data_IF_262264189253
#
_entry.id   IF_262264189253
#
_cell.length_a   1.000
_cell.length_b   1.000
_cell.length_c   1.000
_cell.angle_alpha   90.00
_cell.angle_beta   90.00
_cell.angle_gamma   90.00
#
_symmetry.space_group_name_H-M   'P 1'
#
loop_
_entity.id
_entity.type
_entity.pdbx_description
1 polymer ?
#
# COMPACT_ATOMS: atom_id res chain seq x y z
N UNK A 1 25.16 2.31 -11.68
CA UNK A 1 23.61 2.88 -10.67
C UNK A 1 23.05 1.35 -10.60
N UNK A 2 23.17 0.54 -11.09
CA UNK A 2 22.16 -0.77 -10.67
C UNK A 2 22.41 -1.39 -9.41
N UNK A 3 23.58 -1.21 -8.84
CA UNK A 3 24.35 -1.59 -7.41
C UNK A 3 23.80 -1.08 -6.45
N UNK A 4 23.67 0.09 -6.31
CA UNK A 4 23.34 0.97 -5.50
C UNK A 4 22.09 1.05 -4.97
N UNK A 5 20.91 0.56 -6.16
CA UNK A 5 19.82 0.59 -5.43
C UNK A 5 19.16 -0.99 -5.15
N UNK A 6 20.19 -1.81 -5.31
CA UNK A 6 19.62 -3.06 -4.58
C UNK A 6 20.39 -3.64 -3.39
N UNK A 7 21.80 -2.73 -2.84
CA UNK A 7 21.84 -2.81 -1.64
C UNK A 7 21.24 -1.64 -0.92
N UNK A 8 20.61 -0.69 -0.97
CA UNK A 8 19.99 0.04 -0.82
C UNK A 8 18.85 -0.60 -0.39
N UNK A 9 18.13 -1.05 -1.50
CA UNK A 9 16.85 -1.97 -1.30
C UNK A 9 16.87 -2.96 -0.18
N UNK A 10 18.28 -3.54 0.04
CA UNK A 10 18.60 -5.28 0.90
C UNK A 10 18.55 -4.62 2.13
N UNK A 11 19.27 -3.12 2.61
CA UNK A 11 19.82 -2.67 3.91
C UNK A 11 18.43 -2.06 4.40
N UNK A 12 17.39 -1.62 3.72
CA UNK A 12 16.43 -0.98 4.13
C UNK A 12 15.16 -2.28 4.56
N UNK A 13 15.07 -3.42 3.81
CA UNK A 13 14.09 -4.49 3.91
C UNK A 13 14.85 -5.27 4.98
N UNK A 14 16.13 -5.92 5.07
CA UNK A 14 16.33 -6.22 7.14
C UNK A 14 16.38 -4.99 7.89
N UNK A 15 16.07 -3.96 7.68
CA UNK A 15 16.26 -2.93 8.64
C UNK A 15 14.61 -2.79 9.31
N UNK A 16 13.54 -3.13 7.92
CA UNK A 16 12.60 -3.39 8.39
C UNK A 16 11.99 -4.88 9.07
N UNK A 17 12.76 -5.78 8.78
CA UNK A 17 12.62 -7.39 9.40
C UNK A 17 13.16 -6.81 10.76
N UNK A 18 14.23 -6.32 11.10
CA UNK A 18 14.81 -6.26 12.50
C UNK A 18 13.84 -5.38 13.39
N UNK A 19 13.21 -4.07 12.98
CA UNK A 19 11.96 -3.20 13.58
C UNK A 19 10.91 -4.38 14.03
N UNK A 20 10.14 -4.94 13.30
CA UNK A 20 8.78 -6.23 13.27
C UNK A 20 9.55 -7.60 14.03
N UNK A 21 10.53 -7.74 14.45
CA UNK A 21 11.61 -9.14 15.10
C UNK A 21 11.18 -8.18 16.48
N UNK A 22 11.81 -7.07 16.68
CA UNK A 22 12.03 -5.92 17.82
C UNK A 22 10.36 -5.75 18.03
N UNK A 23 9.39 -5.66 17.11
CA UNK A 23 8.09 -5.99 17.66
C UNK A 23 8.06 -3.82 18.20
N UNK A 24 8.52 -3.10 17.43
CA UNK A 24 9.12 -2.01 17.52
C UNK A 24 7.68 -1.36 16.39
N UNK A 25 7.14 -0.05 16.99
CA UNK A 25 6.15 0.36 15.77
C UNK A 25 6.01 0.65 14.61
N UNK A 26 4.48 -0.08 14.21
CA UNK A 26 4.53 -0.85 12.48
C UNK A 26 4.96 0.16 12.07
N UNK A 27 4.78 1.52 12.18
CA UNK A 27 5.36 2.60 11.27
C UNK A 27 6.53 3.00 10.34
N UNK A 28 7.40 2.56 11.85
CA UNK A 28 8.77 2.28 11.04
C UNK A 28 8.99 1.36 10.21
N UNK A 29 8.21 0.35 10.34
CA UNK A 29 8.31 -0.93 9.68
C UNK A 29 7.94 -0.99 8.31
N UNK A 30 6.64 0.29 8.40
CA UNK A 30 6.54 -0.15 6.89
C UNK A 30 7.14 1.25 6.04
N UNK A 31 7.52 2.34 6.96
CA UNK A 31 8.14 3.07 5.86
C UNK A 31 9.36 2.27 5.68
N UNK A 32 10.19 1.70 6.28
CA UNK A 32 11.09 0.79 5.67
C UNK A 32 10.88 -0.08 4.58
N UNK A 33 9.70 -0.84 4.46
CA UNK A 33 9.73 -1.66 3.32
C UNK A 33 8.75 -0.48 2.21
N UNK A 34 8.25 0.46 2.36
CA UNK A 34 8.14 1.56 1.29
C UNK A 34 9.25 1.76 0.42
N UNK A 35 10.47 2.07 1.35
CA UNK A 35 12.23 2.28 0.97
C UNK A 35 12.03 1.31 0.11
N UNK A 36 12.48 0.58 0.53
CA UNK A 36 12.79 -1.00 0.07
C UNK A 36 12.16 -1.17 -1.49
N UNK A 37 10.78 -0.89 -1.18
CA UNK A 37 9.83 -1.03 -2.58
C UNK A 37 10.32 -0.51 -3.57
N UNK A 38 10.66 1.36 -2.78
CA UNK A 38 11.15 2.05 -4.09
C UNK A 38 12.25 2.03 -5.00
N UNK A 39 13.11 1.25 -4.17
CA UNK A 39 14.64 0.99 -4.48
C UNK A 39 14.59 -0.22 -5.47
N UNK A 40 13.75 -1.53 -4.92
CA UNK A 40 13.30 -2.85 -5.99
C UNK A 40 12.82 -2.11 -7.18
N UNK A 41 11.69 -1.20 -7.62
CA UNK A 41 10.86 -0.75 -8.91
C UNK A 41 11.62 0.17 -9.07
N UNK A 42 12.80 1.14 -9.16
CA UNK A 42 13.84 1.41 -10.11
C UNK A 42 14.51 0.15 -10.95
N UNK A 43 14.38 -0.68 -10.01
CA UNK A 43 14.94 -2.11 -10.67
C UNK A 43 14.49 -3.00 -11.73
N UNK A 44 12.47 -2.38 -11.77
CA UNK A 44 11.71 -3.22 -12.15
C UNK A 44 12.07 -4.81 -11.75
N UNK A 45 12.11 -4.33 -10.30
CA UNK A 45 12.52 -6.04 -9.73
C UNK A 45 11.51 -6.69 -9.16
N UNK A 46 10.79 -7.92 -9.13
CA UNK A 46 9.94 -8.55 -8.31
C UNK A 46 9.49 -8.87 -6.99
N UNK A 47 11.11 -8.05 -6.36
CA UNK A 47 11.39 -8.00 -4.43
C UNK A 47 10.19 -6.79 -4.22
N UNK A 48 10.01 -6.05 -5.29
CA UNK A 48 9.02 -4.93 -4.96
C UNK A 48 7.63 -5.57 -4.37
N UNK A 49 7.46 -6.80 -5.30
CA UNK A 49 6.07 -6.92 -4.43
C UNK A 49 5.86 -7.86 -3.43
N UNK A 50 7.22 -8.82 -2.97
CA UNK A 50 7.38 -8.82 -1.60
C UNK A 50 7.52 -7.53 -0.56
N UNK A 51 8.15 -6.72 -0.95
CA UNK A 51 7.79 -5.38 0.46
C UNK A 51 6.42 -5.04 0.10
N UNK A 52 5.74 -4.94 -0.66
CA UNK A 52 4.39 -4.62 -0.47
C UNK A 52 3.20 -5.40 0.38
N UNK A 53 3.45 -6.96 0.10
CA UNK A 53 2.76 -8.18 0.80
C UNK A 53 3.64 -7.69 2.76
N UNK A 54 4.78 -7.59 2.59
CA UNK A 54 5.07 -6.98 3.81
C UNK A 54 4.65 -5.70 4.34
N UNK A 55 4.22 -4.96 4.14
CA UNK A 55 3.54 -4.17 4.31
C UNK A 55 2.12 -4.11 5.20
N UNK A 56 1.91 -5.29 4.13
CA UNK A 56 0.16 -5.76 4.48
C UNK A 56 0.11 -6.60 5.65
N UNK A 57 1.21 -7.66 5.73
CA UNK A 57 0.96 -8.21 7.04
C UNK A 57 1.98 -7.76 8.27
N UNK A 58 2.46 -6.37 8.24
CA UNK A 58 2.73 -5.45 9.21
C UNK A 58 1.23 -4.90 9.77
N UNK A 59 0.64 -4.40 8.82
CA UNK A 59 -0.71 -3.82 8.94
C UNK A 59 -1.45 -4.73 10.07
N UNK A 60 -1.48 -6.18 9.28
CA UNK A 60 -2.56 -6.92 10.12
C UNK A 60 -1.84 -7.73 11.46
N UNK A 61 -0.78 -7.30 11.92
CA UNK A 61 -0.19 -7.93 12.82
C UNK A 61 -0.98 -7.25 14.08
N UNK A 62 -1.43 -8.16 14.78
CA UNK A 62 -2.24 -7.72 16.33
C UNK A 62 -1.51 -7.53 17.47
N UNK A 63 -0.22 -7.30 17.38
CA UNK A 63 0.62 -7.14 18.36
C UNK A 63 0.60 -5.50 18.35
N UNK A 64 -0.06 -5.03 17.28
CA UNK A 64 -0.03 -3.66 17.49
C UNK A 64 -1.57 -3.23 17.57
N UNK A 65 -2.30 -3.96 18.84
CA UNK A 65 -3.56 -4.33 18.78
C UNK A 65 -4.33 -2.38 19.13
N UNK A 66 -4.02 -1.83 19.98
CA UNK A 66 -4.19 0.19 20.04
C UNK A 66 -4.59 0.61 18.52
N UNK A 67 -4.17 -0.03 17.38
CA UNK A 67 -4.39 0.59 16.33
C UNK A 67 -4.68 -0.61 15.42
N UNK A 68 -5.95 -2.00 15.42
CA UNK A 68 -5.94 -2.88 14.78
C UNK A 68 -6.99 -2.91 14.05
N UNK A 69 -8.18 -2.17 14.49
CA UNK A 69 -9.21 -2.10 13.42
C UNK A 69 -8.62 -0.74 12.37
N UNK A 70 -8.41 0.45 12.65
CA UNK A 70 -7.93 1.60 11.95
C UNK A 70 -6.55 0.79 11.16
N UNK A 71 -6.08 -0.19 11.21
CA UNK A 71 -4.92 -1.14 10.65
C UNK A 71 -5.59 -1.60 9.74
N UNK A 72 -6.54 -2.16 9.58
CA UNK A 72 -7.27 -2.85 8.93
C UNK A 72 -7.52 -1.99 7.45
N UNK A 73 -8.12 -0.91 7.51
CA UNK A 73 -8.43 -0.06 6.86
C UNK A 73 -7.11 0.29 5.97
N UNK A 74 -5.94 0.60 6.20
CA UNK A 74 -4.98 0.44 5.89
C UNK A 74 -4.14 -0.50 4.81
N UNK A 75 -4.63 -1.72 5.93
CA UNK A 75 -4.46 -2.75 4.75
C UNK A 75 -4.90 -2.88 3.87
N UNK A 76 -6.17 -2.31 3.38
CA UNK A 76 -6.96 -2.63 2.25
C UNK A 76 -7.23 -1.33 1.58
N UNK A 77 -6.47 -0.36 1.53
CA UNK A 77 -6.07 0.81 0.79
C UNK A 77 -4.84 0.27 0.46
N UNK A 78 -3.71 -0.36 1.41
CA UNK A 78 -2.35 -0.75 0.84
C UNK A 78 -2.91 -1.83 -0.67
N UNK A 79 -3.26 -2.66 -0.76
CA UNK A 79 -3.86 -3.73 -1.39
C UNK A 79 -4.38 -3.10 -2.93
N UNK A 80 -5.32 -1.89 -2.70
CA UNK A 80 -5.50 -1.52 -4.06
C UNK A 80 -4.62 -0.21 -4.98
N UNK A 81 -3.86 0.60 -4.18
CA UNK A 81 -2.44 0.88 -4.19
C UNK A 81 -1.25 0.35 -4.66
N UNK A 82 -0.80 -0.31 -4.40
CA UNK A 82 0.22 -1.17 -4.64
C UNK A 82 -0.49 -2.18 -6.05
N UNK A 83 -1.61 -2.73 -5.79
CA UNK A 83 -2.09 -3.86 -6.91
C UNK A 83 -2.06 -2.00 -8.48
N UNK A 84 -2.40 -1.24 -8.21
CA UNK A 84 -2.90 -0.17 -9.10
C UNK A 84 -1.24 0.04 -9.68
N UNK A 85 0.26 -0.25 -8.64
CA UNK A 85 1.61 0.28 -9.16
C UNK A 85 1.65 -0.91 -9.35
N UNK A 86 1.32 -2.12 -9.64
CA UNK A 86 1.82 -3.34 -9.79
C UNK A 86 1.38 -3.29 -11.72
N UNK A 87 0.05 -2.41 -12.26
CA UNK A 87 -0.31 -2.44 -13.38
C UNK A 87 0.78 -1.26 -13.80
N UNK A 88 0.66 -0.31 -13.06
CA UNK A 88 1.35 1.02 -13.96
C UNK A 88 2.98 0.47 -14.30
N UNK A 89 3.42 0.35 -12.95
CA UNK A 89 5.40 0.03 -13.00
C UNK A 89 5.44 -1.01 -13.99
N UNK A 90 4.77 -1.93 -13.65
CA UNK A 90 5.50 -3.16 -14.33
C UNK A 90 4.16 -4.01 -15.42
N UNK A 91 3.37 -3.22 -15.61
CA UNK A 91 2.58 -4.00 -16.97
C UNK A 91 1.54 -5.44 -16.28
N UNK A 92 1.72 -5.54 -14.77
CA UNK A 92 1.25 -6.87 -14.14
C UNK A 92 -0.06 -6.39 -14.13
N UNK A 93 -1.12 -6.81 -14.93
CA UNK A 93 -2.38 -6.79 -14.55
C UNK A 93 -2.83 -8.14 -13.95
N UNK A 94 -2.09 -9.29 -13.57
CA UNK A 94 -2.36 -10.73 -13.37
C UNK A 94 -1.78 -10.23 -11.66
N UNK A 95 -0.65 -9.61 -11.14
CA UNK A 95 -0.21 -9.19 -9.46
C UNK A 95 -1.19 -8.15 -9.26
N UNK A 96 -1.97 -7.16 -10.19
CA UNK A 96 -3.05 -6.14 -9.91
C UNK A 96 -4.18 -6.61 -9.26
N UNK A 97 -4.32 -7.55 -9.90
CA UNK A 97 -5.79 -9.00 -9.71
C UNK A 97 -5.85 -9.60 -8.69
N UNK A 98 -4.51 -9.96 -8.10
CA UNK A 98 -4.50 -10.61 -6.75
C UNK A 98 -4.42 -9.85 -5.96
N UNK A 99 -3.74 -8.43 -5.61
CA UNK A 99 -3.74 -7.59 -4.79
C UNK A 99 -5.33 -6.94 -4.63
N UNK A 100 -5.90 -7.03 -5.27
CA UNK A 100 -7.23 -6.24 -5.66
C UNK A 100 -8.22 -7.64 -4.70
N UNK A 101 -8.24 -8.92 -5.04
CA UNK A 101 -8.71 -10.26 -4.41
C UNK A 101 -8.31 -10.16 -2.80
N UNK A 102 -7.18 -9.83 -2.37
CA UNK A 102 -6.81 -9.81 -0.94
C UNK A 102 -7.21 -8.83 -0.18
N UNK A 103 -7.43 -7.50 -0.79
CA UNK A 103 -8.13 -6.61 -0.58
C UNK A 103 -9.59 -6.75 -0.22
N UNK A 104 -10.26 -7.28 -1.40
CA UNK A 104 -11.76 -7.85 -0.66
C UNK A 104 -11.96 -8.60 0.07
N UNK A 105 -11.26 -9.71 0.00
CA UNK A 105 -10.93 -10.32 0.87
C UNK A 105 -10.94 -10.05 2.25
N UNK A 106 -10.33 -9.16 2.61
CA UNK A 106 -10.15 -8.36 3.94
C UNK A 106 -11.06 -8.13 4.44
N UNK A 107 -12.03 -7.20 3.45
CA UNK A 107 -12.91 -6.42 3.56
C UNK A 107 -13.93 -7.38 3.94
N UNK A 108 -14.48 -8.56 3.19
CA UNK A 108 -15.46 -9.29 3.44
C UNK A 108 -14.95 -9.92 4.63
N UNK A 109 -14.12 -10.25 5.18
CA UNK A 109 -13.72 -10.78 6.12
C UNK A 109 -13.82 -9.74 7.92
N UNK A 110 -13.93 -8.84 7.51
CA UNK A 110 -13.94 -7.48 8.51
C UNK A 110 -15.23 -6.88 8.15
N UNK A 111 -16.29 -7.47 7.10
CA UNK A 111 -17.71 -6.65 7.14
C UNK A 111 -17.62 -5.02 6.84
N UNK A 112 -16.61 -4.90 6.51
CA UNK A 112 -16.10 -3.81 6.01
C UNK A 112 -17.14 -3.11 4.46
N UNK A 113 -17.71 -2.65 4.46
CA UNK A 113 -18.75 -2.08 3.43
C UNK A 113 -17.85 -0.85 3.16
N UNK A 114 -17.56 -1.30 1.43
CA UNK A 114 -17.16 0.26 0.65
C UNK A 114 -18.27 0.87 0.13
N UNK A 115 -17.93 2.19 0.34
CA UNK A 115 -18.52 3.09 -0.73
C UNK A 115 -17.36 3.65 -1.16
N UNK A 116 -17.34 3.38 -2.55
CA UNK A 116 -16.53 4.02 -3.83
C UNK A 116 -16.79 5.16 -3.97
N UNK A 117 -16.64 6.38 -3.38
CA UNK A 117 -16.78 7.64 -3.20
C UNK A 117 -16.69 7.76 -4.60
N UNK A 118 -15.77 7.60 -5.45
CA UNK A 118 -15.58 8.52 -6.54
C UNK A 118 -16.00 7.10 -7.81
N UNK A 119 -17.31 6.64 -8.07
CA UNK A 119 -17.84 5.47 -9.26
C UNK A 119 -17.59 5.72 -10.43
N UNK A 120 -17.09 7.46 -10.60
CA UNK A 120 -16.75 8.00 -12.01
C UNK A 120 -15.81 8.68 -11.65
N UNK A 121 -14.57 9.14 -12.61
CA UNK A 121 -13.97 9.83 -12.99
C UNK A 121 -13.87 10.57 -13.96
N UNK A 122 -14.53 11.98 -13.67
CA UNK A 122 -14.84 12.72 -15.26
C UNK A 122 -14.05 13.58 -15.39
N UNK A 123 -12.95 13.63 -16.01
CA UNK A 123 -11.55 14.83 -15.74
C UNK A 123 -12.20 16.25 -16.11
N UNK A 124 -13.08 15.99 -16.93
CA UNK A 124 -13.40 17.33 -17.35
C UNK A 124 -14.53 18.09 -16.01
N UNK A 125 -14.39 17.59 -15.02
CA UNK A 125 -14.65 18.12 -13.70
C UNK A 125 -14.40 18.76 -13.27
N UNK A 126 -12.66 18.56 -13.43
CA UNK A 126 -11.30 18.98 -12.47
C UNK A 126 -10.69 20.24 -13.10
N UNK A 127 -11.13 20.09 -14.80
CA UNK A 127 -10.37 21.46 -15.07
C UNK A 127 -9.15 21.64 -15.34
N UNK A 128 -8.77 22.85 -14.64
CA UNK A 128 -7.65 23.60 -14.14
C UNK A 128 -7.24 23.40 -13.07
N UNK A 129 -8.46 22.80 -11.97
CA UNK A 129 -8.57 23.45 -10.44
C UNK A 129 -8.03 22.35 -9.91
N UNK A 130 -6.76 22.25 -9.13
CA UNK A 130 -6.24 21.23 -8.37
C UNK A 130 -6.83 21.46 -7.05
N UNK A 131 -8.02 22.53 -6.59
CA UNK A 131 -8.25 21.83 -5.22
C UNK A 131 -9.42 21.11 -5.04
N UNK A 132 -10.14 21.29 -6.06
CA UNK A 132 -11.57 19.86 -5.99
C UNK A 132 -11.03 18.92 -6.34
N UNK A 133 -9.61 18.57 -6.89
CA UNK A 133 -9.17 17.14 -6.97
C UNK A 133 -8.54 16.85 -5.34
N UNK A 134 -7.83 17.97 -4.70
CA UNK A 134 -7.69 17.58 -3.20
C UNK A 134 -8.97 17.37 -2.56
N UNK A 135 -10.03 18.31 -3.05
CA UNK A 135 -11.38 17.66 -2.21
C UNK A 135 -11.59 16.57 -2.25
N UNK A 136 -11.83 15.72 -3.41
CA UNK A 136 -12.13 14.85 -3.43
C UNK A 136 -11.34 13.16 -3.38
N UNK A 137 -10.19 13.93 -3.16
CA UNK A 137 -9.21 13.00 -2.37
C UNK A 137 -9.33 12.64 -0.70
N UNK A 138 -9.87 13.67 -0.23
CA UNK A 138 -10.14 13.81 1.18
C UNK A 138 -11.04 13.19 1.46
N UNK A 139 -12.00 13.02 0.69
CA UNK A 139 -13.39 12.20 0.47
C UNK A 139 -13.48 10.72 0.61
N UNK A 140 -12.83 10.59 -0.14
CA UNK A 140 -12.61 9.31 -0.28
C UNK A 140 -11.42 8.71 0.91
N UNK A 141 -10.35 8.95 1.58
CA UNK A 141 -9.93 8.95 2.74
C UNK A 141 -10.94 8.83 4.08
N UNK A 142 -12.11 9.32 3.93
CA UNK A 142 -12.96 9.96 4.86
C UNK A 142 -14.33 8.46 5.18
N UNK A 143 -14.57 8.09 3.88
CA UNK A 143 -15.86 7.20 3.60
C UNK A 143 -14.85 5.49 4.41
N UNK A 144 -13.83 5.58 4.50
CA UNK A 144 -13.40 4.09 5.30
C UNK A 144 -13.52 4.33 6.94
N UNK A 145 -14.77 4.85 7.38
CA UNK A 145 -14.86 4.88 8.52
C UNK A 145 -16.30 3.40 8.80
#
# INVERSE_FOLDING_TARGET
MTVFYEDAANAYFKAAELIVAKKIQYMYATNRYEKSAECYSQLKSPKTFMCYKKIIEVYLKKVYLHFYQRNIGKAIQACFEYGYECQLKFGDTKKRDEFYKIGDGLRSKHKITHSCAIKKFERCKYGKDSNLAVMDLVKVLIYVK
#
